data_IF_888500955759
#
_entry.id   IF_888500955759
#
_cell.length_a   1.000
_cell.length_b   1.000
_cell.length_c   1.000
_cell.angle_alpha   90.00
_cell.angle_beta   90.00
_cell.angle_gamma   90.00
#
_symmetry.space_group_name_H-M   'P 1'
#
loop_
_entity.id
_entity.type
_entity.pdbx_description
1 polymer ?
#
# COMPACT_ATOMS: atom_id res chain seq x y z
N UNK A 1 -18.70 -4.01 -0.02
CA UNK A 1 -18.65 -3.03 -0.84
C UNK A 1 -17.51 -3.62 -2.00
N UNK A 2 -17.46 -3.48 -3.19
CA UNK A 2 -15.98 -4.09 -3.88
C UNK A 2 -14.97 -2.68 -2.81
N UNK A 3 -13.81 -3.75 -2.72
CA UNK A 3 -12.58 -3.07 -2.26
C UNK A 3 -11.75 -1.91 -3.31
N UNK A 4 -11.59 -0.85 -2.83
CA UNK A 4 -10.88 -0.04 -3.70
C UNK A 4 -9.15 -0.38 -4.00
N UNK A 5 -8.76 -0.97 -3.24
CA UNK A 5 -7.29 -1.69 -3.47
C UNK A 5 -7.35 -3.01 -4.37
N UNK A 6 -6.65 -2.83 -5.02
CA UNK A 6 -6.32 -4.44 -5.71
C UNK A 6 -5.67 -5.30 -4.62
N UNK A 7 -5.53 -6.63 -4.92
CA UNK A 7 -5.23 -7.89 -3.79
C UNK A 7 -3.75 -7.14 -4.03
N UNK A 8 -2.76 -6.85 -4.91
CA UNK A 8 -1.46 -6.34 -4.80
C UNK A 8 -1.21 -4.97 -4.05
N UNK A 9 -1.93 -4.32 -4.29
CA UNK A 9 -1.81 -3.10 -2.92
C UNK A 9 -2.05 -3.23 -1.94
N UNK A 10 -3.33 -4.16 -1.70
CA UNK A 10 -3.55 -4.32 0.08
C UNK A 10 -2.34 -4.87 0.50
N UNK A 11 -1.71 -6.39 -0.33
CA UNK A 11 -0.57 -6.70 0.24
C UNK A 11 0.85 -5.57 0.47
N UNK A 12 1.21 -4.77 0.10
CA UNK A 12 1.84 -4.15 0.04
C UNK A 12 2.00 -2.82 0.94
N UNK A 13 0.62 -2.53 0.92
CA UNK A 13 0.33 -1.68 2.39
C UNK A 13 -0.11 -2.35 3.57
N UNK A 14 -0.25 -3.58 4.01
CA UNK A 14 0.20 -4.82 4.70
C UNK A 14 1.59 -4.59 4.95
N UNK A 15 2.44 -4.56 4.45
CA UNK A 15 3.68 -4.97 4.55
C UNK A 15 4.33 -3.74 5.07
N UNK A 16 3.74 -2.52 4.52
CA UNK A 16 4.23 -1.16 4.90
C UNK A 16 3.64 -0.67 6.62
N UNK A 17 2.60 -1.89 7.03
CA UNK A 17 2.06 -1.33 8.08
C UNK A 17 3.00 -2.25 9.14
N UNK A 18 3.69 -2.94 8.95
CA UNK A 18 4.16 -3.85 9.77
C UNK A 18 5.95 -3.26 9.49
N UNK A 19 5.77 -2.15 8.95
CA UNK A 19 7.58 -1.35 9.26
C UNK A 19 8.14 -2.02 7.74
N UNK A 20 7.87 -3.11 7.07
CA UNK A 20 8.96 -3.65 6.44
C UNK A 20 9.55 -2.01 5.06
N UNK A 21 10.71 -2.37 4.71
CA UNK A 21 11.12 -1.17 3.56
C UNK A 21 10.29 -1.79 2.46
N UNK A 22 10.51 -0.79 1.24
CA UNK A 22 10.42 -1.25 -0.37
C UNK A 22 11.32 -2.42 -0.85
N UNK A 23 12.03 -2.51 -0.24
CA UNK A 23 13.35 -3.65 -0.36
C UNK A 23 12.74 -5.26 0.20
N UNK A 24 12.24 -5.06 1.57
CA UNK A 24 12.18 -6.21 2.50
C UNK A 24 10.27 -6.54 1.57
N UNK A 25 9.33 -5.92 1.12
CA UNK A 25 8.42 -5.82 0.45
C UNK A 25 8.63 -6.53 -1.32
N UNK A 26 10.18 -6.14 -2.09
CA UNK A 26 10.07 -6.91 -2.94
C UNK A 26 10.71 -7.81 -2.87
N UNK A 27 11.27 -8.31 -2.03
CA UNK A 27 11.67 -9.31 -1.51
C UNK A 27 10.37 -10.68 -1.17
N UNK A 28 10.22 -10.22 -0.39
CA UNK A 28 9.11 -10.94 0.14
C UNK A 28 7.83 -11.58 -1.21
N UNK A 29 7.40 -10.43 -1.32
CA UNK A 29 6.18 -10.15 -2.92
C UNK A 29 7.21 -10.87 -4.70
N UNK A 30 8.31 -11.24 -4.15
CA UNK A 30 9.40 -11.44 -5.30
C UNK A 30 8.64 -10.74 -6.80
N UNK A 31 8.58 -9.59 -6.49
CA UNK A 31 8.93 -8.21 -7.58
C UNK A 31 9.72 -7.01 -7.41
N UNK A 32 10.09 -5.82 -8.03
CA UNK A 32 10.53 -5.19 -8.31
C UNK A 32 10.54 -3.88 -6.90
N UNK A 33 11.39 -3.80 -6.29
CA UNK A 33 11.31 -2.22 -5.87
C UNK A 33 10.58 -0.89 -6.51
N UNK A 34 10.85 -1.17 -7.78
CA UNK A 34 10.22 -0.07 -8.62
C UNK A 34 8.57 -0.66 -8.53
N UNK A 35 8.60 -1.88 -9.05
CA UNK A 35 6.78 -2.25 -9.11
C UNK A 35 6.18 -1.70 -7.04
N UNK A 36 6.60 -2.07 -6.79
CA UNK A 36 6.57 -1.86 -5.29
C UNK A 36 5.84 -0.45 -4.88
N UNK A 37 6.79 0.49 -5.62
CA UNK A 37 6.29 2.11 -5.48
C UNK A 37 5.50 1.87 -6.41
N UNK A 38 5.39 1.47 -7.67
CA UNK A 38 4.54 1.70 -8.54
C UNK A 38 3.07 1.39 -7.49
N UNK A 39 2.51 0.29 -6.94
CA UNK A 39 1.48 0.09 -6.21
C UNK A 39 1.29 1.02 -5.16
N UNK A 40 2.00 1.69 -4.77
CA UNK A 40 2.12 2.83 -3.69
C UNK A 40 1.43 4.07 -4.28
N UNK A 41 2.47 4.43 -5.12
CA UNK A 41 1.86 5.43 -6.10
C UNK A 41 0.48 5.48 -6.70
N UNK A 42 0.11 4.45 -7.37
CA UNK A 42 -1.30 4.21 -7.81
C UNK A 42 -2.31 4.63 -6.60
N UNK A 43 -2.12 3.97 -5.40
CA UNK A 43 -2.86 4.01 -4.28
C UNK A 43 -3.29 5.30 -3.92
N UNK A 44 -1.75 6.11 -3.50
CA UNK A 44 -2.00 7.72 -3.07
C UNK A 44 -2.85 8.54 -4.28
N UNK A 45 -2.87 8.15 -5.38
CA UNK A 45 -3.62 8.71 -6.72
C UNK A 45 -4.92 8.10 -6.51
N UNK A 46 -4.80 7.06 -6.26
CA UNK A 46 -6.87 6.50 -6.20
C UNK A 46 -7.53 7.09 -4.93
N UNK A 47 -6.41 7.54 -3.80
CA UNK A 47 -7.20 7.98 -2.28
C UNK A 47 -7.32 9.56 -2.68
N UNK A 48 -6.69 10.44 -3.51
CA UNK A 48 -6.34 11.56 -3.93
C UNK A 48 -5.52 12.26 -2.20
N UNK A 49 -4.66 11.69 -2.02
CA UNK A 49 -4.19 11.82 -1.17
C UNK A 49 -2.48 12.36 -0.97
N UNK A 50 -1.93 13.19 0.03
CA UNK A 50 -0.80 13.69 -0.06
C UNK A 50 0.53 12.61 0.44
N UNK A 51 1.06 11.31 -0.50
CA UNK A 51 1.66 10.62 -0.14
C UNK A 51 1.49 9.32 1.12
N UNK A 52 2.11 8.56 1.45
CA UNK A 52 2.19 7.06 1.97
C UNK A 52 1.57 7.26 2.81
N UNK A 53 2.42 8.08 3.92
CA UNK A 53 1.58 8.19 5.36
C UNK A 53 0.16 8.51 5.17
N UNK A 54 -0.60 9.56 4.85
CA UNK A 54 -2.35 9.53 4.30
C UNK A 54 -2.76 9.00 4.02
N UNK A 55 -2.01 7.98 2.69
CA UNK A 55 -3.12 6.72 2.22
C UNK A 55 -3.03 5.67 3.45
N UNK A 56 -1.87 5.69 4.06
CA UNK A 56 -2.38 4.72 5.61
C UNK A 56 -3.38 5.00 6.05
N UNK A 57 -3.44 6.20 6.60
CA UNK A 57 -4.27 6.60 7.75
C UNK A 57 -5.87 6.91 6.52
N UNK A 58 -6.40 7.26 5.52
CA UNK A 58 -7.37 6.92 4.85
C UNK A 58 -7.48 5.81 4.71
N UNK A 59 -6.75 4.93 4.40
CA UNK A 59 -6.87 3.13 4.23
C UNK A 59 -7.81 2.56 5.64
N UNK A 60 -6.86 3.00 6.53
CA UNK A 60 -7.84 2.39 8.38
C UNK A 60 -9.01 3.50 8.38
N UNK A 61 -9.27 5.06 7.94
CA UNK A 61 -10.65 5.37 7.85
C UNK A 61 -11.81 4.33 6.90
N UNK A 62 -11.24 3.92 5.90
CA UNK A 62 -12.09 3.31 4.87
C UNK A 62 -12.10 1.77 5.48
N UNK A 63 -11.92 1.12 6.61
CA UNK A 63 -11.78 -0.20 6.67
C UNK A 63 -11.05 -0.84 6.04
N UNK A 64 -10.16 -0.70 5.09
CA UNK A 64 -8.84 -1.24 4.18
C UNK A 64 -7.59 -1.64 4.74
N UNK A 65 -7.38 -1.04 5.96
CA UNK A 65 -6.72 -1.63 6.77
C UNK A 65 -6.71 -1.54 7.77
N UNK A 66 -6.41 -2.88 9.04
CA UNK A 66 -5.96 -2.91 10.48
C UNK A 66 -4.55 -2.66 10.27
N UNK A 67 -4.59 -1.81 11.86
CA UNK A 67 -3.40 -1.86 12.66
C UNK A 67 -3.43 -2.58 13.91
#
# INVERSE_FOLDING_TARGET
MPSILTKREREVFELLIHSHTTKDIADELFISEKTVRNHISNVIQKLGVKGRAHAIIELVRLNELTL
#
